data_IF_267612005362
#
_entry.id   IF_267612005362
#
_cell.length_a   1.000
_cell.length_b   1.000
_cell.length_c   1.000
_cell.angle_alpha   90.00
_cell.angle_beta   90.00
_cell.angle_gamma   90.00
#
_symmetry.space_group_name_H-M   'P 1'
#
loop_
_entity.id
_entity.type
_entity.pdbx_description
1 polymer ?
#
# COMPACT_ATOMS: atom_id res chain seq x y z
N UNK A 1 -7.81 -14.63 -8.35
CA UNK A 1 -8.00 -13.02 -8.93
C UNK A 1 -6.81 -12.44 -8.18
N UNK A 2 -6.60 -11.12 -9.28
CA UNK A 2 -5.40 -9.77 -8.76
C UNK A 2 -6.49 -8.65 -8.61
N UNK A 3 -5.97 -8.06 -7.10
CA UNK A 3 -6.25 -6.73 -6.80
C UNK A 3 -5.26 -5.94 -6.75
N UNK A 4 -5.52 -4.96 -7.70
CA UNK A 4 -4.50 -3.77 -8.20
C UNK A 4 -4.74 -2.29 -7.47
N UNK A 5 -5.80 -2.60 -6.12
CA UNK A 5 -5.21 -1.26 -4.90
C UNK A 5 -6.11 -1.75 -3.48
N UNK A 6 -5.88 -1.90 -2.47
CA UNK A 6 -6.51 -2.10 -1.48
C UNK A 6 -5.30 -0.78 -0.02
N UNK A 7 -6.30 -0.27 0.44
CA UNK A 7 -5.94 0.68 1.11
C UNK A 7 -5.46 -0.13 3.00
N UNK A 8 -4.27 -1.60 2.70
CA UNK A 8 -4.41 -2.20 3.84
C UNK A 8 -2.96 -1.31 4.75
N UNK A 9 -2.15 -0.76 3.78
CA UNK A 9 -1.08 -0.33 4.92
C UNK A 9 -1.60 0.45 5.98
N UNK A 10 -2.20 1.46 5.29
CA UNK A 10 -3.06 3.08 6.28
C UNK A 10 -3.91 2.02 7.36
N UNK A 11 -4.97 1.01 7.12
CA UNK A 11 -5.67 0.47 7.80
C UNK A 11 -4.54 -0.50 9.23
N UNK A 12 -3.43 -1.40 8.58
CA UNK A 12 -2.34 -1.85 9.46
C UNK A 12 -1.56 -0.91 9.86
N UNK A 13 -1.20 0.51 9.84
CA UNK A 13 -0.71 1.66 10.55
C UNK A 13 -2.09 1.99 11.81
N UNK A 14 -3.26 2.22 11.50
CA UNK A 14 -3.95 2.86 13.03
C UNK A 14 -4.41 2.09 13.65
N UNK A 15 -4.15 0.28 13.20
CA UNK A 15 -4.32 -0.68 14.02
C UNK A 15 -3.06 -1.48 14.59
N UNK A 16 -1.59 -0.42 14.70
CA UNK A 16 -0.67 -1.33 14.75
C UNK A 16 -0.49 -1.22 16.42
N UNK A 17 -1.26 -0.79 17.47
CA UNK A 17 -1.24 -1.57 19.13
C UNK A 17 -1.86 -2.86 18.83
N UNK A 18 -2.81 -3.98 18.03
CA UNK A 18 -3.05 -4.67 18.14
C UNK A 18 -1.72 -6.16 17.43
N UNK A 19 -1.32 -7.04 17.82
CA UNK A 19 -0.42 -8.13 16.31
C UNK A 19 -1.87 -8.93 15.48
N UNK A 20 -1.00 -9.89 14.39
CA UNK A 20 -1.93 -10.31 13.65
C UNK A 20 -3.05 -9.36 12.84
N UNK A 21 -2.92 -8.14 12.75
CA UNK A 21 -4.24 -7.76 12.59
C UNK A 21 -4.11 -7.83 10.58
N UNK A 22 -3.48 -8.26 9.77
CA UNK A 22 -3.72 -8.89 8.49
C UNK A 22 -4.30 -10.31 8.73
N UNK A 23 -3.81 -11.12 9.05
CA UNK A 23 -4.31 -12.75 9.21
C UNK A 23 -5.76 -12.44 10.14
N UNK A 24 -5.58 -11.95 11.09
CA UNK A 24 -7.52 -11.73 11.72
C UNK A 24 -8.29 -10.75 11.34
N UNK A 25 -7.92 -10.00 10.70
CA UNK A 25 -9.20 -9.03 10.26
C UNK A 25 -9.30 -9.42 8.36
N UNK A 26 -8.22 -10.37 7.59
CA UNK A 26 -7.98 -10.20 6.01
C UNK A 26 -8.05 -11.10 5.55
N UNK A 27 -7.32 -12.66 6.06
CA UNK A 27 -7.45 -13.87 5.56
C UNK A 27 -8.23 -14.24 5.46
N UNK A 28 -9.05 -14.82 5.99
CA UNK A 28 -10.24 -15.25 6.09
C UNK A 28 -10.79 -14.85 4.70
N UNK A 29 -11.21 -13.33 4.45
CA UNK A 29 -11.79 -12.91 3.44
C UNK A 29 -11.27 -13.07 2.03
N UNK A 30 -9.89 -12.58 2.01
CA UNK A 30 -8.95 -13.11 1.12
C UNK A 30 -8.48 -14.74 0.52
N UNK A 31 -9.04 -15.74 1.01
CA UNK A 31 -9.01 -17.16 0.92
C UNK A 31 -10.26 -17.25 0.66
N UNK A 32 -11.75 -16.79 0.89
CA UNK A 32 -12.80 -16.98 0.50
C UNK A 32 -12.91 -16.16 -1.10
N UNK A 33 -12.36 -15.41 -1.22
CA UNK A 33 -12.70 -14.54 -2.90
C UNK A 33 -11.39 -15.31 -3.87
N UNK A 34 -10.71 -16.08 -3.25
CA UNK A 34 -9.32 -16.67 -3.96
C UNK A 34 -8.48 -15.40 -4.68
N UNK A 35 -7.86 -14.40 -3.47
CA UNK A 35 -7.05 -13.45 -4.20
C UNK A 35 -5.67 -13.78 -3.89
N UNK A 36 -5.27 -13.99 -5.05
CA UNK A 36 -4.00 -14.62 -5.71
C UNK A 36 -2.68 -13.12 -5.04
N UNK A 37 -2.99 -11.69 -5.24
CA UNK A 37 -2.44 -11.15 -5.01
C UNK A 37 -2.87 -9.65 -4.98
N UNK A 38 -2.64 -8.96 -4.25
CA UNK A 38 -2.92 -7.48 -3.86
C UNK A 38 -2.30 -6.40 -3.91
N UNK A 39 -2.04 -5.18 -4.82
CA UNK A 39 -1.50 -4.47 -4.61
C UNK A 39 -1.90 -3.63 -2.99
N UNK A 40 -0.93 -3.54 -1.94
CA UNK A 40 -1.28 -3.06 -0.68
C UNK A 40 -0.39 -1.03 -0.89
N UNK A 41 -1.60 -0.56 -1.21
CA UNK A 41 -1.53 1.26 -1.49
C UNK A 41 -1.28 1.97 -0.07
N UNK A 42 -0.24 2.74 0.29
CA UNK A 42 0.49 3.74 0.86
C UNK A 42 -0.98 4.84 0.10
N UNK A 43 -1.86 5.07 1.33
CA UNK A 43 -2.65 6.47 1.42
C UNK A 43 -1.79 6.85 2.84
N UNK A 44 -2.24 8.37 2.86
CA UNK A 44 -1.62 9.56 3.72
C UNK A 44 -2.99 10.77 3.41
N UNK A 45 -3.49 10.26 5.02
CA UNK A 45 -4.75 11.00 5.16
C UNK A 45 -4.27 12.39 5.37
N UNK A 46 -5.25 13.40 4.90
CA UNK A 46 -5.22 14.74 4.99
C UNK A 46 -4.29 15.49 6.10
N UNK A 47 -4.61 14.80 7.15
CA UNK A 47 -4.15 15.13 8.79
C UNK A 47 -2.92 14.81 9.00
N UNK A 48 -2.09 14.36 8.29
CA UNK A 48 -0.48 14.19 8.25
C UNK A 48 0.11 14.83 7.11
N UNK A 49 -0.40 15.58 5.83
CA UNK A 49 0.19 16.14 5.22
C UNK A 49 0.49 17.71 5.28
N UNK A 50 1.16 18.36 5.09
CA UNK A 50 2.67 18.22 4.58
C UNK A 50 3.31 17.03 5.55
N UNK A 51 3.82 17.90 6.67
CA UNK A 51 4.72 17.99 7.66
C UNK A 51 4.92 16.26 7.77
N UNK A 52 4.45 15.35 8.10
CA UNK A 52 4.22 13.88 8.40
C UNK A 52 4.02 12.63 7.53
N UNK A 53 3.59 13.39 5.62
CA UNK A 53 3.59 11.95 4.98
C UNK A 53 4.97 11.26 5.03
N UNK A 54 6.13 11.70 4.80
CA UNK A 54 7.06 10.94 4.65
C UNK A 54 7.19 9.94 5.78
N UNK A 55 7.15 9.95 7.41
CA UNK A 55 7.36 9.30 8.43
C UNK A 55 5.78 8.02 8.60
N UNK A 56 4.95 8.72 8.31
CA UNK A 56 3.40 8.23 7.95
C UNK A 56 3.64 6.90 7.01
N UNK A 57 3.99 7.27 5.61
CA UNK A 57 4.27 6.37 5.13
C UNK A 57 5.51 5.11 5.27
N UNK A 58 6.32 5.72 5.54
CA UNK A 58 7.61 4.38 6.53
C UNK A 58 6.57 3.91 7.38
N UNK A 59 5.79 4.37 8.11
CA UNK A 59 5.16 3.51 9.14
C UNK A 59 4.74 2.60 8.50
N UNK A 60 3.88 3.00 7.60
CA UNK A 60 2.88 1.95 7.21
C UNK A 60 3.70 0.70 6.22
N UNK A 61 4.88 0.74 5.74
CA UNK A 61 5.67 0.28 4.97
C UNK A 61 5.91 -1.06 5.95
N UNK A 62 6.92 -0.28 7.20
CA UNK A 62 7.06 -0.82 7.99
C UNK A 62 6.28 -1.85 8.71
N UNK A 63 4.46 -1.78 8.89
CA UNK A 63 4.18 -2.11 9.38
C UNK A 63 3.67 -3.46 8.46
N UNK A 64 3.20 -3.47 7.36
CA UNK A 64 3.04 -4.37 6.43
C UNK A 64 4.25 -5.58 6.56
N UNK A 65 5.97 -5.19 6.71
CA UNK A 65 6.65 -5.38 6.85
C UNK A 65 6.22 -6.93 8.18
N UNK A 66 6.43 -6.10 9.38
CA UNK A 66 6.21 -6.72 10.79
C UNK A 66 4.59 -7.94 10.62
N UNK A 67 3.48 -7.50 9.70
CA UNK A 67 2.32 -8.68 9.70
C UNK A 67 2.70 -9.65 8.98
N UNK A 68 3.43 -9.26 7.55
CA UNK A 68 3.65 -10.37 6.50
C UNK A 68 4.67 -11.16 7.31
N UNK A 69 6.00 -10.83 8.38
CA UNK A 69 6.23 -11.25 8.66
C UNK A 69 5.72 -12.61 10.29
N UNK A 70 4.55 -12.33 10.55
CA UNK A 70 3.82 -12.74 11.40
C UNK A 70 2.85 -13.69 10.79
N UNK A 71 2.66 -13.53 9.63
CA UNK A 71 1.87 -14.97 9.26
C UNK A 71 2.40 -15.12 7.63
N UNK A 72 2.79 -16.65 8.02
CA UNK A 72 3.47 -16.82 6.52
C UNK A 72 2.77 -17.08 5.30
N UNK A 73 1.43 -17.22 5.06
CA UNK A 73 0.24 -17.34 4.13
C UNK A 73 0.27 -15.70 3.32
N UNK A 74 1.12 -15.13 3.30
CA UNK A 74 1.20 -13.81 2.93
C UNK A 74 2.78 -13.42 2.18
N UNK A 75 3.12 -12.57 1.42
CA UNK A 75 4.55 -12.60 1.48
C UNK A 75 4.49 -11.46 0.05
N UNK A 76 5.53 -10.42 0.74
CA UNK A 76 5.74 -9.19 -0.20
C UNK A 76 6.62 -9.55 -1.46
N UNK A 77 6.07 -9.22 -1.83
CA UNK A 77 6.37 -9.35 -3.82
C UNK A 77 7.39 -8.39 -4.42
N UNK A 78 8.49 -8.53 -5.12
CA UNK A 78 9.12 -7.23 -5.74
C UNK A 78 8.85 -7.17 -7.37
N UNK A 79 8.61 -8.19 -7.75
CA UNK A 79 8.87 -9.05 -8.96
C UNK A 79 7.64 -10.14 -9.70
N UNK A 80 7.18 -9.99 -10.51
CA UNK A 80 6.58 -11.28 -11.39
C UNK A 80 7.06 -12.59 -10.48
N UNK A 81 7.68 -12.75 -10.97
CA UNK A 81 8.72 -14.12 -10.54
C UNK A 81 8.25 -14.56 -8.90
N UNK A 82 8.56 -13.52 -8.01
CA UNK A 82 7.81 -13.33 -6.53
C UNK A 82 6.40 -13.62 -6.08
N UNK A 83 5.63 -13.01 -6.76
CA UNK A 83 4.13 -12.99 -7.29
C UNK A 83 3.73 -14.49 -8.03
N UNK A 84 4.58 -15.16 -9.02
CA UNK A 84 4.28 -16.43 -9.10
C UNK A 84 4.76 -17.44 -7.76
N UNK A 85 5.79 -17.20 -7.53
CA UNK A 85 6.51 -18.57 -6.48
C UNK A 85 5.52 -18.10 -5.33
N UNK A 86 5.05 -17.08 -5.26
CA UNK A 86 4.18 -16.92 -4.21
C UNK A 86 2.76 -17.53 -4.38
N UNK A 87 2.10 -17.68 -5.32
CA UNK A 87 1.13 -18.24 -5.61
C UNK A 87 1.30 -19.83 -5.77
N UNK A 88 2.20 -20.05 -6.83
CA UNK A 88 2.33 -21.87 -6.08
C UNK A 88 2.58 -22.28 -4.84
N UNK A 89 3.17 -21.16 -4.01
CA UNK A 89 3.45 -21.86 -2.65
C UNK A 89 1.65 -21.63 -1.62
N UNK A 90 1.01 -21.27 -2.16
CA UNK A 90 -0.59 -20.84 -1.60
C UNK A 90 -0.61 -19.79 -1.14
N UNK A 91 0.61 -18.99 -1.29
CA UNK A 91 0.69 -17.68 -0.76
C UNK A 91 0.11 -16.37 -1.01
N UNK A 92 -0.77 -15.58 -0.40
CA UNK A 92 -1.19 -13.93 -0.89
C UNK A 92 -0.09 -13.29 -1.11
N UNK A 93 -0.14 -12.81 -2.43
CA UNK A 93 1.06 -11.70 -2.79
C UNK A 93 1.01 -10.90 -2.46
N UNK A 94 1.76 -9.83 -2.22
CA UNK A 94 1.45 -8.25 -1.54
C UNK A 94 2.13 -7.60 -2.35
N UNK A 95 2.03 -6.80 -3.08
CA UNK A 95 2.53 -5.14 -3.71
C UNK A 95 2.35 -4.41 -3.43
N UNK A 96 3.58 -3.63 -2.73
CA UNK A 96 3.61 -2.12 -2.26
C UNK A 96 2.95 -1.23 -3.43
N UNK A 97 2.33 -0.51 -3.23
CA UNK A 97 2.00 0.44 -4.01
C UNK A 97 1.67 1.97 -3.36
N UNK A 98 1.90 3.06 -4.22
CA UNK A 98 1.66 4.31 -3.02
C UNK A 98 0.72 5.31 -4.54
N UNK A 99 -0.14 5.60 -3.72
CA UNK A 99 -1.78 6.41 -4.13
C UNK A 99 -0.98 8.00 -3.20
N UNK A 100 -0.61 8.24 -4.23
CA UNK A 100 -0.10 9.85 -4.23
C UNK A 100 1.53 10.05 -4.18
N UNK A 101 2.04 10.94 -4.32
CA UNK A 101 3.27 10.84 -4.10
C UNK A 101 3.65 12.09 -2.93
N UNK A 102 2.51 12.54 -2.30
CA UNK A 102 3.13 13.47 -1.18
C UNK A 102 4.14 12.88 -0.09
N UNK A 103 4.44 11.35 -0.56
CA UNK A 103 5.44 11.10 0.63
C UNK A 103 7.06 11.50 0.25
N UNK A 104 6.88 11.53 -0.79
CA UNK A 104 8.66 12.16 -1.42
C UNK A 104 8.71 13.70 -1.55
N UNK A 105 7.86 14.37 -1.27
CA UNK A 105 7.85 15.82 -1.15
C UNK A 105 8.50 17.14 -2.09
N UNK A 106 9.52 17.03 -2.15
CA UNK A 106 10.35 18.53 -3.51
C UNK A 106 11.82 17.16 -3.17
N UNK A 107 11.76 16.06 -2.84
CA UNK A 107 13.11 15.17 -2.83
C UNK A 107 12.50 13.75 -3.85
N UNK A 108 12.92 13.74 -5.19
CA UNK A 108 12.56 13.08 -5.64
C UNK A 108 13.77 11.64 -5.38
N UNK A 109 14.93 11.63 -5.12
CA UNK A 109 15.71 10.36 -4.06
C UNK A 109 14.93 9.67 -3.13
N UNK A 110 14.05 10.25 -2.75
CA UNK A 110 13.40 8.94 -1.52
C UNK A 110 12.49 8.35 -2.57
N UNK A 111 11.93 8.19 -3.90
CA UNK A 111 11.82 7.22 -4.94
C UNK A 111 13.04 6.34 -4.63
N UNK A 112 13.81 6.25 -4.37
CA UNK A 112 14.97 4.68 -4.71
C UNK A 112 14.73 4.15 -3.35
N UNK A 113 14.79 5.09 -2.16
CA UNK A 113 14.55 4.31 -0.86
C UNK A 113 13.28 3.39 -1.09
N UNK A 114 11.80 4.18 -1.01
CA UNK A 114 10.91 3.52 -1.22
C UNK A 114 10.69 2.79 -2.46
N UNK A 115 11.82 2.42 -3.41
CA UNK A 115 11.90 1.52 -4.50
C UNK A 115 12.28 0.20 -3.82
N UNK A 116 13.96 0.53 -2.94
CA UNK A 116 14.32 -0.43 -2.22
C UNK A 116 13.42 -1.41 -1.10
N UNK A 117 12.55 -0.70 -0.67
CA UNK A 117 11.98 -1.04 0.69
C UNK A 117 10.57 -1.69 -0.07
N UNK A 118 10.59 -1.82 -0.80
CA UNK A 118 9.82 -2.23 -2.52
C UNK A 118 8.47 -1.67 -2.67
N UNK A 119 8.09 -0.67 -2.74
CA UNK A 119 7.75 0.04 -4.22
C UNK A 119 7.61 -0.25 -4.97
N UNK A 120 6.53 -0.71 -5.23
CA UNK A 120 6.59 -1.25 -7.28
C UNK A 120 5.72 -0.71 -8.54
N UNK A 121 4.77 0.39 -7.80
CA UNK A 121 3.43 1.03 -8.54
C UNK A 121 3.45 1.97 -7.68
N UNK A 122 3.68 3.84 -8.30
CA UNK A 122 3.95 5.06 -7.70
C UNK A 122 2.19 5.69 -8.66
N UNK A 123 0.75 5.97 -7.85
CA UNK A 123 0.07 6.77 -8.70
C UNK A 123 0.49 8.25 -8.08
N UNK A 124 0.56 9.08 -9.12
CA UNK A 124 1.76 10.17 -9.09
C UNK A 124 0.93 11.44 -7.97
N UNK A 125 -0.93 11.50 -7.99
CA UNK A 125 -1.67 12.13 -7.15
C UNK A 125 -2.55 11.42 -6.87
N UNK A 126 -3.17 11.28 -5.79
CA UNK A 126 -4.71 10.97 -4.96
C UNK A 126 -5.50 12.03 -5.93
N UNK A 127 -6.83 12.49 -4.88
CA UNK A 127 -7.69 13.80 -5.31
C UNK A 127 -7.05 15.16 -4.81
N UNK A 128 -5.51 14.85 -4.03
CA UNK A 128 -4.94 16.40 -3.85
C UNK A 128 -3.97 16.61 -4.66
N UNK A 129 -3.67 17.95 -5.21
CA UNK A 129 -2.37 18.32 -6.03
C UNK A 129 -0.87 18.31 -4.31
N UNK A 130 0.50 17.39 -5.08
CA UNK A 130 1.18 17.75 -5.24
C UNK A 130 2.12 18.05 -5.98
N UNK A 131 3.43 17.77 -5.67
CA UNK A 131 4.83 18.41 -6.28
C UNK A 131 4.62 17.74 -7.79
N UNK A 132 4.16 15.97 -7.89
CA UNK A 132 4.23 15.81 -8.98
C UNK A 132 3.19 15.85 -10.31
N UNK A 133 2.33 16.88 -9.62
CA UNK A 133 0.89 17.21 -10.14
C UNK A 133 -0.63 17.76 -9.77
N UNK A 134 -1.38 17.75 -10.65
CA UNK A 134 -3.01 17.87 -9.72
C UNK A 134 -3.79 16.84 -9.90
N UNK A 135 -4.53 16.23 -8.81
CA UNK A 135 -5.29 15.40 -8.49
C UNK A 135 -6.77 15.44 -9.20
N UNK A 136 -7.33 15.10 -9.29
CA UNK A 136 -8.68 14.76 -9.58
C UNK A 136 -9.33 15.51 -9.10
N UNK A 137 -10.37 16.62 -9.33
CA UNK A 137 -11.33 17.17 -8.55
C UNK A 137 -12.49 16.41 -8.53
N UNK A 138 -13.07 16.22 -7.43
CA UNK A 138 -14.32 15.75 -6.81
C UNK A 138 -15.68 16.50 -7.21
N UNK A 139 -15.99 16.35 -8.36
CA UNK A 139 -17.54 17.25 -8.25
C UNK A 139 -18.37 17.06 -6.96
N UNK A 140 -19.18 18.44 -6.83
CA UNK A 140 -19.91 18.58 -5.70
C UNK A 140 -20.91 17.37 -5.21
N UNK A 141 -21.46 16.66 -6.43
CA UNK A 141 -22.24 15.59 -6.61
C UNK A 141 -21.51 14.37 -6.51
N UNK A 142 -20.22 13.65 -6.28
CA UNK A 142 -19.20 12.83 -6.81
C UNK A 142 -19.21 12.98 -8.16
N UNK A 143 -18.16 11.99 -8.76
CA UNK A 143 -17.00 12.26 -9.52
C UNK A 143 -17.84 12.73 -10.92
N UNK A 144 -17.64 13.72 -11.85
CA UNK A 144 -17.74 14.52 -12.87
C UNK A 144 -18.08 13.67 -13.81
N UNK A 145 -19.44 13.97 -14.43
CA UNK A 145 -19.78 13.26 -15.79
C UNK A 145 -18.77 12.99 -16.84
#
# INVERSE_FOLDING_TARGET
MIDVHFDLPMFLYDHRNRDNVLADDFLSEFEAGDIGTVAASIYIEDQYVPERALEVALAQVARTHVEVKRCHRFAICRSYAEIKRAREQGKIGLLIAMEGAEPLGADLNLLRIFYELGLRILGLTHVRSNAAGHGGVFAASGSSP
#
